data_IF_780737119262
#
_entry.id   IF_780737119262
#
_cell.length_a   1.000
_cell.length_b   1.000
_cell.length_c   1.000
_cell.angle_alpha   90.00
_cell.angle_beta   90.00
_cell.angle_gamma   90.00
#
_symmetry.space_group_name_H-M   'P 1'
#
loop_
_entity.id
_entity.type
_entity.pdbx_description
1 polymer ?
#
# COMPACT_ATOMS: atom_id res chain seq x y z
N UNK A 1 -7.26 24.98 19.82
CA UNK A 1 -6.60 23.49 19.58
C UNK A 1 -5.81 23.10 19.39
N UNK A 2 -4.56 22.45 20.67
CA UNK A 2 -3.37 22.04 20.09
C UNK A 2 -3.24 21.30 20.07
N UNK A 3 -1.93 20.75 18.69
CA UNK A 3 -1.32 19.39 18.42
C UNK A 3 -0.25 19.08 19.14
N UNK A 4 -0.56 17.71 19.42
CA UNK A 4 0.61 16.94 19.93
C UNK A 4 1.65 16.74 18.91
N UNK A 5 2.74 17.29 18.91
CA UNK A 5 3.96 16.59 17.78
C UNK A 5 4.88 15.75 17.69
N UNK A 6 5.06 15.44 19.30
CA UNK A 6 6.14 14.17 19.40
C UNK A 6 5.63 13.64 20.72
N UNK A 7 6.03 12.18 20.71
CA UNK A 7 5.87 11.33 21.64
C UNK A 7 5.84 11.71 23.10
N UNK A 8 6.81 12.97 23.65
CA UNK A 8 6.76 12.82 25.08
C UNK A 8 6.48 14.58 25.11
N UNK A 9 6.05 15.50 24.22
CA UNK A 9 5.77 16.54 24.28
C UNK A 9 4.50 17.13 23.26
N UNK A 10 3.39 17.78 24.53
CA UNK A 10 2.62 18.36 23.80
C UNK A 10 2.58 20.03 23.88
N UNK A 11 3.31 20.79 22.79
CA UNK A 11 3.49 22.15 22.60
C UNK A 11 1.88 23.22 22.48
N UNK A 12 1.61 23.83 24.55
CA UNK A 12 0.38 24.46 24.30
C UNK A 12 0.81 25.67 23.80
N UNK A 13 0.78 26.01 22.28
CA UNK A 13 0.80 27.83 22.04
C UNK A 13 -0.46 28.56 22.51
N UNK A 14 -0.41 28.99 23.14
CA UNK A 14 -1.87 29.85 23.68
C UNK A 14 -2.10 30.88 22.57
N UNK A 15 -3.25 30.41 21.76
CA UNK A 15 -3.67 31.60 20.83
C UNK A 15 -3.55 33.25 20.59
N UNK A 16 -3.03 33.88 21.39
CA UNK A 16 -3.82 34.96 22.02
C UNK A 16 -1.88 35.62 22.19
N UNK A 17 -0.65 34.98 21.58
CA UNK A 17 0.54 36.19 21.99
C UNK A 17 0.49 36.19 20.34
N UNK A 18 0.24 37.54 19.53
CA UNK A 18 0.85 38.13 18.98
C UNK A 18 1.47 39.18 19.75
N UNK A 19 2.36 39.38 19.45
CA UNK A 19 3.67 40.50 19.56
C UNK A 19 4.40 40.21 20.95
N UNK A 20 6.00 40.25 20.72
CA UNK A 20 6.80 40.21 22.12
C UNK A 20 7.69 38.77 22.11
N UNK A 21 9.19 38.26 21.57
CA UNK A 21 10.35 38.09 22.08
C UNK A 21 10.05 37.23 23.29
N UNK A 22 10.00 36.24 23.30
CA UNK A 22 10.72 35.39 24.08
C UNK A 22 10.92 33.92 23.61
N UNK A 23 11.89 33.17 22.92
CA UNK A 23 12.12 31.86 23.24
C UNK A 23 12.21 30.96 23.70
N UNK A 24 11.92 31.27 25.23
CA UNK A 24 11.72 30.75 26.47
C UNK A 24 10.93 29.88 27.00
N UNK A 25 9.67 30.49 26.83
CA UNK A 25 8.49 29.89 27.42
C UNK A 25 7.47 29.06 27.21
N UNK A 26 8.10 27.93 26.16
CA UNK A 26 7.37 26.49 26.07
C UNK A 26 7.06 26.15 27.25
N UNK A 27 6.72 26.13 28.31
CA UNK A 27 5.76 25.20 28.95
C UNK A 27 5.57 23.66 28.50
N UNK A 28 6.55 22.69 28.41
CA UNK A 28 5.94 21.37 28.22
C UNK A 28 5.61 20.74 29.03
N UNK A 29 4.16 20.72 28.89
CA UNK A 29 3.97 19.49 30.31
C UNK A 29 4.01 17.83 29.76
N UNK A 30 3.69 16.71 31.16
CA UNK A 30 3.91 15.50 30.57
C UNK A 30 2.81 15.33 29.54
N UNK A 31 2.61 14.44 28.59
CA UNK A 31 1.76 13.95 27.70
C UNK A 31 0.46 13.61 28.63
N UNK A 32 0.58 12.81 29.78
CA UNK A 32 -0.48 12.25 30.46
C UNK A 32 -0.81 12.95 31.22
N UNK A 33 -0.08 14.11 31.74
CA UNK A 33 -1.45 15.49 32.54
C UNK A 33 -1.83 16.02 31.48
N UNK A 34 -1.49 16.81 30.23
CA UNK A 34 -2.06 17.02 29.17
C UNK A 34 -3.34 16.53 29.00
N UNK A 35 -3.30 15.16 28.66
CA UNK A 35 -4.43 14.53 28.42
C UNK A 35 -5.27 14.13 29.31
N UNK A 36 -4.76 14.44 30.64
CA UNK A 36 -6.04 14.25 31.57
C UNK A 36 -6.99 15.62 32.24
N UNK A 37 -5.77 16.41 31.79
CA UNK A 37 -6.88 18.05 31.66
C UNK A 37 -7.73 18.67 30.83
N UNK A 38 -7.70 17.37 29.54
CA UNK A 38 -8.18 17.78 27.99
C UNK A 38 -7.93 18.91 27.40
N UNK A 39 -6.18 19.17 27.80
CA UNK A 39 -5.72 19.85 26.40
C UNK A 39 -4.75 19.09 25.33
N UNK A 40 -4.61 18.17 25.22
CA UNK A 40 -4.58 17.68 24.54
C UNK A 40 -5.57 16.58 23.55
N UNK A 41 -5.86 16.34 22.10
CA UNK A 41 -6.49 15.49 21.77
C UNK A 41 -6.23 14.55 20.83
N UNK A 42 -6.52 13.78 20.28
CA UNK A 42 -6.30 12.71 19.09
C UNK A 42 -6.64 13.83 17.98
N UNK A 43 -6.23 12.95 16.90
CA UNK A 43 -6.45 13.85 15.42
C UNK A 43 -6.03 13.57 14.34
N UNK A 44 -6.92 13.27 13.10
CA UNK A 44 -6.83 12.78 11.97
C UNK A 44 -5.16 13.64 11.37
N UNK A 45 -4.30 12.91 11.02
CA UNK A 45 -3.04 13.15 10.20
C UNK A 45 -3.79 13.50 8.84
N UNK A 46 -2.50 14.05 8.31
CA UNK A 46 -3.34 14.21 6.24
C UNK A 46 -3.47 12.66 5.68
N UNK A 47 -4.02 12.63 4.63
CA UNK A 47 -4.37 11.26 3.88
C UNK A 47 -2.56 11.43 2.56
N UNK A 48 -2.48 10.12 2.91
CA UNK A 48 -1.88 9.65 1.69
C UNK A 48 -2.04 10.13 0.56
N UNK A 49 -0.96 10.02 -0.47
CA UNK A 49 -1.56 10.14 -2.01
C UNK A 49 -2.38 8.76 -2.00
N UNK A 50 -3.06 8.70 -3.32
CA UNK A 50 -3.79 7.26 -3.26
C UNK A 50 -3.19 6.31 -3.63
N UNK A 51 -3.11 4.70 -3.82
CA UNK A 51 -2.41 4.29 -4.13
C UNK A 51 -2.79 3.70 -5.94
N UNK A 52 -1.79 3.64 -6.61
CA UNK A 52 -1.85 2.96 -7.74
C UNK A 52 -3.20 1.98 -8.21
N UNK A 53 -4.07 2.17 -9.15
CA UNK A 53 -4.93 1.48 -9.19
C UNK A 53 -4.27 -0.59 -9.70
N UNK A 54 -4.92 -1.49 -9.13
CA UNK A 54 -4.30 -2.69 -9.35
C UNK A 54 -4.41 -3.06 -10.79
N UNK A 55 -5.30 -2.68 -11.26
CA UNK A 55 -5.89 -3.29 -13.08
C UNK A 55 -5.06 -1.96 -13.74
N UNK A 56 -5.01 -2.12 -15.47
CA UNK A 56 -5.10 -1.06 -16.33
C UNK A 56 -6.81 -0.78 -17.21
N UNK A 57 -7.22 -1.71 -16.57
CA UNK A 57 -8.72 -2.26 -17.21
C UNK A 57 -9.56 -2.65 -16.38
N UNK A 58 -11.34 -2.35 -16.37
CA UNK A 58 -12.24 -3.31 -15.89
C UNK A 58 -12.40 -2.44 -14.48
N UNK A 59 -12.88 -3.22 -13.20
CA UNK A 59 -13.33 -2.85 -12.07
C UNK A 59 -11.90 -3.03 -11.55
N UNK A 60 -11.60 -2.13 -10.74
CA UNK A 60 -10.38 -2.38 -9.37
C UNK A 60 -10.42 -0.83 -8.75
N UNK A 61 -10.30 -1.27 -7.55
CA UNK A 61 -10.16 -0.09 -6.67
C UNK A 61 -8.76 0.62 -5.95
N UNK A 62 -8.84 1.88 -6.00
CA UNK A 62 -7.70 2.49 -5.60
C UNK A 62 -7.94 2.79 -3.72
N UNK A 63 -7.08 2.71 -2.74
CA UNK A 63 -7.05 2.91 -1.49
C UNK A 63 -6.41 4.33 -0.83
N UNK A 64 -6.28 4.99 -0.03
CA UNK A 64 -5.50 6.22 0.61
C UNK A 64 -5.52 5.73 2.49
N UNK A 65 -5.02 6.21 3.36
CA UNK A 65 -4.92 6.00 4.41
C UNK A 65 -4.89 7.19 5.04
N UNK A 66 -5.09 7.59 6.35
CA UNK A 66 -4.50 8.55 7.13
C UNK A 66 -4.49 7.57 9.10
N UNK A 67 -3.15 8.47 9.53
CA UNK A 67 -2.79 7.87 10.82
C UNK A 67 -3.65 8.88 11.55
N UNK A 68 -4.39 8.62 13.04
CA UNK A 68 -5.02 9.10 13.86
C UNK A 68 -3.49 9.69 14.51
N UNK A 69 -3.16 10.55 14.95
CA UNK A 69 -2.09 11.40 15.18
C UNK A 69 -2.24 11.87 17.02
N UNK A 70 -1.43 12.01 17.71
CA UNK A 70 -1.11 13.25 18.85
C UNK A 70 -1.12 11.74 20.32
N UNK A 71 -1.66 12.15 21.55
CA UNK A 71 -1.88 11.35 22.49
C UNK A 71 -2.67 10.64 23.01
N UNK A 72 -2.94 9.61 23.74
CA UNK A 72 -4.44 8.58 23.84
C UNK A 72 -4.21 8.34 24.79
N UNK A 73 -5.63 8.30 25.54
CA UNK A 73 -6.19 7.82 26.89
C UNK A 73 -7.10 6.68 26.97
N UNK A 74 -7.64 5.90 27.85
CA UNK A 74 -8.99 5.25 28.53
C UNK A 74 -10.18 6.28 28.06
N UNK A 75 -9.93 7.53 27.85
CA UNK A 75 -11.47 8.64 27.71
C UNK A 75 -11.59 8.94 26.56
N UNK A 76 -10.12 8.54 25.17
CA UNK A 76 -10.69 8.84 24.37
C UNK A 76 -11.84 8.28 23.48
N UNK A 77 -13.25 8.28 23.76
CA UNK A 77 -13.96 7.46 23.02
C UNK A 77 -14.57 8.84 22.12
N UNK A 78 -15.65 8.52 21.07
CA UNK A 78 -15.80 9.49 19.37
C UNK A 78 -14.84 10.70 18.92
N UNK A 79 -13.09 9.60 19.50
CA UNK A 79 -11.78 10.52 18.61
C UNK A 79 -11.62 9.66 17.65
N UNK A 80 -10.53 10.44 16.75
CA UNK A 80 -9.19 9.40 16.17
C UNK A 80 -9.28 7.77 16.73
N UNK A 81 -8.91 7.87 17.90
CA UNK A 81 -8.50 7.20 18.48
C UNK A 81 -9.09 5.72 18.81
N UNK A 82 -10.68 6.08 18.82
CA UNK A 82 -11.20 5.12 19.25
C UNK A 82 -11.93 4.18 18.52
N UNK A 83 -11.38 3.00 18.82
CA UNK A 83 -11.56 1.73 17.92
C UNK A 83 -12.49 1.58 16.65
N UNK A 84 -13.84 1.89 17.56
CA UNK A 84 -14.63 2.15 16.46
C UNK A 84 -14.67 3.33 15.71
N UNK A 85 -13.80 3.86 15.41
CA UNK A 85 -13.61 5.09 14.30
C UNK A 85 -12.17 4.71 13.42
N UNK A 86 -11.99 3.31 13.60
CA UNK A 86 -10.40 2.61 13.24
C UNK A 86 -10.76 3.04 10.94
N UNK A 87 -11.79 2.47 10.94
CA UNK A 87 -12.11 2.50 9.70
C UNK A 87 -12.28 3.86 8.83
N UNK A 88 -12.22 4.90 10.07
CA UNK A 88 -12.69 6.38 8.92
C UNK A 88 -11.05 6.64 8.61
N UNK A 89 -10.05 6.21 9.33
CA UNK A 89 -8.60 5.71 9.29
C UNK A 89 -8.25 5.26 7.34
N UNK A 90 -9.16 4.73 6.61
CA UNK A 90 -9.58 4.09 5.34
C UNK A 90 -10.22 4.58 4.57
N UNK A 91 -9.73 5.24 3.34
CA UNK A 91 -10.92 5.54 2.18
C UNK A 91 -10.60 4.98 0.78
N UNK A 92 -11.10 3.89 0.56
CA UNK A 92 -11.33 3.21 -0.80
C UNK A 92 -12.56 4.11 -2.06
N UNK A 93 -11.86 3.98 -3.24
CA UNK A 93 -12.57 4.52 -4.08
C UNK A 93 -12.71 3.62 -5.94
N UNK A 94 -13.12 3.37 -6.25
CA UNK A 94 -13.37 3.51 -7.82
C UNK A 94 -12.15 3.75 -8.58
N UNK A 95 -11.50 3.24 -9.51
CA UNK A 95 -10.54 3.60 -9.94
C UNK A 95 -11.28 4.17 -11.26
N UNK A 96 -10.54 5.79 -11.99
CA UNK A 96 -10.86 5.94 -13.38
C UNK A 96 -10.96 4.99 -14.94
N UNK A 97 -10.78 3.63 -14.33
CA UNK A 97 -10.30 2.99 -15.67
C UNK A 97 -11.73 2.60 -16.83
N UNK A 98 -11.60 2.37 -17.89
CA UNK A 98 -12.09 1.81 -18.77
C UNK A 98 -12.80 0.31 -18.04
N UNK A 99 -14.62 0.70 -17.94
CA UNK A 99 -15.22 -0.47 -17.38
C UNK A 99 -15.06 -1.99 -18.16
N UNK A 100 -14.67 -1.70 -19.74
CA UNK A 100 -14.04 -3.20 -20.26
C UNK A 100 -12.81 -3.18 -20.42
N UNK A 101 -12.38 -4.67 -20.65
CA UNK A 101 -10.74 -4.53 -20.81
C UNK A 101 -10.92 -5.19 -22.32
N UNK A 102 -9.88 -4.17 -22.91
CA UNK A 102 -9.60 -4.34 -24.70
C UNK A 102 -9.42 -6.71 -24.60
N UNK A 103 -9.73 -6.75 -25.35
CA UNK A 103 -9.88 -8.65 -25.75
C UNK A 103 -8.30 -8.45 -26.32
N UNK A 104 -7.54 -9.07 -25.72
CA UNK A 104 -6.41 -9.36 -26.34
C UNK A 104 -5.73 -10.75 -26.07
N UNK A 105 -5.88 -11.57 -27.01
CA UNK A 105 -5.33 -13.04 -27.71
C UNK A 105 -3.84 -12.78 -26.96
N UNK A 106 -3.47 -14.04 -26.00
CA UNK A 106 -2.33 -14.13 -25.92
C UNK A 106 -1.14 -14.53 -26.51
N UNK A 107 0.00 -14.42 -26.43
CA UNK A 107 1.23 -14.37 -27.69
C UNK A 107 2.38 -15.13 -26.39
N UNK A 108 3.31 -16.39 -27.22
CA UNK A 108 4.00 -17.00 -26.41
C UNK A 108 5.76 -15.60 -26.75
N UNK A 109 6.08 -15.46 -25.24
CA UNK A 109 6.97 -15.21 -25.38
C UNK A 109 8.28 -15.94 -26.01
N UNK A 110 9.41 -15.64 -26.02
CA UNK A 110 10.39 -16.37 -26.25
C UNK A 110 10.48 -17.99 -25.26
N UNK A 111 11.38 -18.79 -25.89
CA UNK A 111 11.69 -19.68 -25.20
C UNK A 111 12.75 -19.32 -24.39
N UNK A 112 12.97 -19.39 -22.84
CA UNK A 112 14.16 -19.45 -22.11
C UNK A 112 14.47 -20.62 -22.41
N UNK A 113 16.07 -20.52 -21.96
CA UNK A 113 17.31 -21.53 -21.86
C UNK A 113 16.67 -23.19 -21.79
N UNK A 114 17.50 -23.90 -21.89
CA UNK A 114 17.92 -25.44 -21.47
C UNK A 114 17.74 -25.15 -20.14
N UNK A 115 17.31 -26.13 -19.16
CA UNK A 115 18.01 -26.41 -17.94
C UNK A 115 19.06 -27.08 -18.38
N UNK A 116 19.80 -27.71 -17.06
CA UNK A 116 20.66 -28.69 -16.65
C UNK A 116 20.30 -29.75 -17.28
N UNK A 117 20.99 -31.13 -17.67
CA UNK A 117 20.12 -32.55 -18.10
C UNK A 117 19.65 -32.79 -16.94
N UNK A 118 18.49 -33.56 -16.54
CA UNK A 118 18.51 -34.48 -15.04
C UNK A 118 19.32 -35.43 -15.08
N UNK A 119 20.29 -35.91 -15.98
CA UNK A 119 21.12 -36.95 -15.47
C UNK A 119 22.10 -36.57 -15.67
N UNK A 120 23.68 -37.40 -15.36
CA UNK A 120 24.74 -37.07 -14.61
C UNK A 120 26.09 -37.50 -15.87
N UNK A 121 25.26 -38.87 -16.68
CA UNK A 121 25.66 -39.09 -17.45
C UNK A 121 24.98 -39.71 -18.44
N UNK A 122 25.35 -40.32 -19.96
CA UNK A 122 24.53 -41.39 -20.65
C UNK A 122 23.49 -40.03 -21.58
N UNK A 123 22.32 -40.93 -21.23
CA UNK A 123 20.87 -40.23 -21.47
C UNK A 123 19.98 -39.65 -21.05
N UNK A 124 19.68 -38.21 -20.81
CA UNK A 124 18.66 -37.87 -20.13
C UNK A 124 18.21 -36.89 -21.26
N UNK A 125 17.25 -35.74 -20.27
CA UNK A 125 16.48 -35.27 -20.94
C UNK A 125 17.08 -33.23 -20.25
N UNK A 126 16.59 -32.30 -21.20
CA UNK A 126 16.56 -31.05 -21.04
C UNK A 126 15.48 -30.28 -21.33
N UNK A 127 15.24 -29.61 -20.14
CA UNK A 127 13.71 -28.67 -20.11
C UNK A 127 13.78 -27.21 -20.41
N UNK A 128 12.88 -26.86 -21.47
CA UNK A 128 12.64 -25.41 -21.55
C UNK A 128 11.37 -24.83 -21.18
N UNK A 129 11.43 -23.57 -21.06
CA UNK A 129 10.09 -22.97 -20.38
C UNK A 129 9.73 -22.03 -21.42
N UNK A 130 8.54 -21.29 -21.85
CA UNK A 130 8.40 -19.88 -22.15
C UNK A 130 7.15 -19.62 -21.83
N UNK A 131 6.84 -17.94 -21.44
CA UNK A 131 5.95 -17.25 -20.70
C UNK A 131 4.41 -16.90 -21.91
N UNK A 132 3.31 -17.10 -21.47
CA UNK A 132 2.41 -16.09 -22.10
C UNK A 132 2.08 -15.06 -22.02
N UNK A 133 3.21 -14.33 -22.39
CA UNK A 133 3.24 -12.84 -22.14
C UNK A 133 3.65 -11.76 -23.17
N UNK A 134 3.66 -12.43 -24.45
CA UNK A 134 4.08 -11.32 -25.69
C UNK A 134 2.80 -11.49 -26.97
N UNK A 135 1.60 -11.02 -26.49
CA UNK A 135 1.33 -9.74 -25.15
C UNK A 135 0.45 -10.53 -23.94
N UNK A 136 0.25 -10.47 -22.78
CA UNK A 136 -0.72 -11.30 -21.83
C UNK A 136 -2.07 -11.12 -22.39
N UNK A 137 -2.67 -12.34 -22.37
CA UNK A 137 -4.21 -12.39 -22.38
C UNK A 137 -4.78 -11.40 -21.79
N UNK A 138 -5.81 -10.49 -22.33
CA UNK A 138 -6.89 -10.22 -21.45
C UNK A 138 -8.05 -9.80 -21.95
N UNK A 139 -8.92 -9.16 -21.17
CA UNK A 139 -10.19 -9.01 -21.39
C UNK A 139 -11.69 -10.12 -22.32
N UNK A 140 -10.79 -11.36 -21.61
CA UNK A 140 -11.50 -12.77 -22.10
C UNK A 140 -10.95 -13.06 -23.55
N UNK A 141 -9.53 -12.50 -23.75
CA UNK A 141 -8.70 -13.02 -24.85
C UNK A 141 -8.78 -14.71 -25.11
N UNK A 142 -8.10 -15.04 -26.28
CA UNK A 142 -7.95 -16.15 -26.67
C UNK A 142 -6.34 -16.90 -25.60
N UNK A 143 -6.10 -17.64 -24.65
CA UNK A 143 -4.82 -17.95 -23.88
C UNK A 143 -3.96 -18.39 -25.05
N UNK A 144 -2.59 -18.32 -24.93
CA UNK A 144 -1.94 -18.96 -25.43
C UNK A 144 -2.17 -20.83 -25.90
N UNK A 145 -1.96 -20.87 -27.34
CA UNK A 145 -2.57 -22.13 -27.63
C UNK A 145 -0.80 -23.30 -27.18
N UNK A 146 -1.14 -24.58 -27.29
CA UNK A 146 0.23 -25.32 -26.47
C UNK A 146 1.03 -25.32 -25.64
N UNK A 147 1.62 -26.35 -25.42
CA UNK A 147 2.81 -26.33 -24.02
C UNK A 147 3.61 -25.14 -23.75
N UNK A 148 3.71 -24.59 -22.33
CA UNK A 148 4.62 -23.40 -22.10
C UNK A 148 5.90 -24.56 -21.61
N UNK A 149 6.20 -25.62 -21.88
CA UNK A 149 7.06 -26.92 -21.37
C UNK A 149 7.45 -27.41 -22.20
N UNK A 150 8.92 -27.55 -22.79
CA UNK A 150 9.50 -28.25 -24.01
C UNK A 150 10.37 -29.14 -23.31
N UNK A 151 10.36 -30.72 -23.66
CA UNK A 151 11.50 -31.85 -22.88
C UNK A 151 11.73 -32.02 -24.48
N UNK A 152 13.44 -32.18 -24.34
CA UNK A 152 14.05 -33.13 -25.42
C UNK A 152 15.18 -34.22 -24.74
N UNK A 153 14.99 -35.09 -25.24
CA UNK A 153 15.92 -35.73 -25.23
C UNK A 153 17.36 -35.71 -25.86
N UNK A 154 18.24 -35.95 -24.74
CA UNK A 154 19.92 -35.10 -25.18
C UNK A 154 21.06 -36.18 -24.48
N UNK A 155 21.60 -36.18 -25.24
CA UNK A 155 22.94 -36.84 -24.75
C UNK A 155 23.67 -36.10 -23.51
N UNK A 156 24.05 -36.34 -22.22
CA UNK A 156 24.72 -36.19 -21.15
C UNK A 156 25.73 -36.67 -20.44
#
# INVERSE_FOLDING_TARGET
LQRCVRPNICPITNRLLTQLNDLTNVQTMDCVDALNRDKCRPYWGSWTAWSACTATCGVSERQRYRSCNGAYSSATKDTCADIARAEDGMERRDCPLQRICPRIAGGWGEWGEFSVCDSICGRGHRRRIRLCNKPVPQGGGVPCQGLDTQLVSSSC
#
